data_IF_919072835874
#
_entry.id   IF_919072835874
#
_cell.length_a   1.000
_cell.length_b   1.000
_cell.length_c   1.000
_cell.angle_alpha   90.00
_cell.angle_beta   90.00
_cell.angle_gamma   90.00
#
_symmetry.space_group_name_H-M   'P 1'
#
loop_
_entity.id
_entity.type
_entity.pdbx_description
1 polymer ?
#
# COMPACT_ATOMS: atom_id res chain seq x y z
N UNK A 1 -4.88 11.05 -18.40
CA UNK A 1 -5.45 9.27 -18.84
C UNK A 1 -4.51 9.06 -20.12
N UNK A 2 -3.83 8.22 -19.69
CA UNK A 2 -2.69 7.31 -21.06
C UNK A 2 -3.26 5.81 -21.31
N UNK A 3 -3.67 5.50 -22.49
CA UNK A 3 -3.86 4.86 -23.23
C UNK A 3 -3.01 3.66 -23.80
N UNK A 4 -2.37 2.65 -24.08
CA UNK A 4 -1.17 2.65 -24.71
C UNK A 4 -2.27 1.62 -26.08
N UNK A 5 -1.32 2.22 -27.49
CA UNK A 5 -1.70 1.77 -28.64
C UNK A 5 -1.60 0.39 -28.97
N UNK A 6 -0.74 -0.40 -28.34
CA UNK A 6 -0.89 -1.44 -28.52
C UNK A 6 -1.66 -2.33 -27.73
N UNK A 7 -2.28 -2.26 -26.60
CA UNK A 7 -2.85 -2.48 -25.72
C UNK A 7 -3.95 -2.00 -25.25
N UNK A 8 -5.07 -1.29 -25.86
CA UNK A 8 -6.14 -0.62 -25.30
C UNK A 8 -7.11 -0.98 -24.66
N UNK A 9 -7.29 -2.00 -24.16
CA UNK A 9 -7.84 -2.52 -23.00
C UNK A 9 -7.90 -2.29 -21.46
N UNK A 10 -6.46 -1.55 -21.36
CA UNK A 10 -6.44 -0.87 -20.62
C UNK A 10 -5.78 0.63 -19.92
N UNK A 11 -5.99 1.46 -18.89
CA UNK A 11 -5.69 2.50 -18.95
C UNK A 11 -4.93 3.41 -17.78
N UNK A 12 -4.01 3.80 -18.09
CA UNK A 12 -3.17 4.37 -16.67
C UNK A 12 -3.50 5.89 -16.35
N UNK A 13 -4.01 5.89 -15.19
CA UNK A 13 -4.34 6.93 -14.38
C UNK A 13 -3.34 7.77 -13.45
N UNK A 14 -3.41 9.08 -13.61
CA UNK A 14 -2.75 9.81 -12.74
C UNK A 14 -3.23 10.64 -11.66
N UNK A 15 -3.24 10.61 -10.82
CA UNK A 15 -4.22 11.14 -9.34
C UNK A 15 -2.95 11.70 -8.71
N UNK A 16 -3.81 12.95 -8.07
CA UNK A 16 -3.20 13.61 -6.80
C UNK A 16 -4.21 13.09 -5.56
N UNK A 17 -3.53 12.74 -4.74
CA UNK A 17 -3.82 12.00 -3.06
C UNK A 17 -4.26 13.13 -2.18
N UNK A 18 -5.42 13.78 -2.61
CA UNK A 18 -6.13 15.23 -1.78
C UNK A 18 -5.75 14.78 -0.29
N UNK A 19 -6.21 13.62 0.29
CA UNK A 19 -6.74 13.09 1.73
C UNK A 19 -6.52 11.81 2.24
N UNK A 20 -6.03 11.73 3.39
CA UNK A 20 -5.72 10.41 3.68
C UNK A 20 -7.12 9.85 4.90
N UNK A 21 -7.73 8.79 4.97
CA UNK A 21 -8.29 8.76 6.24
C UNK A 21 -8.20 6.90 6.43
N UNK A 22 -7.79 7.18 7.93
CA UNK A 22 -7.46 5.71 8.45
C UNK A 22 -7.65 5.70 10.07
N UNK A 23 -8.28 4.71 10.19
CA UNK A 23 -8.83 4.02 11.46
C UNK A 23 -7.73 4.42 12.96
N UNK A 24 -7.99 4.68 13.42
CA UNK A 24 -7.06 5.85 14.76
C UNK A 24 -6.29 4.30 15.30
N UNK A 25 -6.81 3.33 15.41
CA UNK A 25 -6.14 1.63 16.12
C UNK A 25 -5.07 1.73 15.35
N UNK A 26 -4.92 1.84 14.26
CA UNK A 26 -3.89 1.23 13.07
C UNK A 26 -2.93 2.03 13.11
N UNK A 27 -2.48 3.01 13.81
CA UNK A 27 -1.72 4.30 13.34
C UNK A 27 -0.84 4.12 14.72
N UNK A 28 0.45 4.99 14.92
CA UNK A 28 1.33 4.71 15.71
C UNK A 28 1.49 6.19 16.00
N UNK A 29 0.71 6.78 14.90
CA UNK A 29 0.88 8.60 15.08
C UNK A 29 0.04 9.31 14.03
N UNK A 30 -0.15 10.58 14.16
CA UNK A 30 -0.88 10.88 13.20
C UNK A 30 -0.74 11.56 11.54
N UNK A 31 0.73 10.66 11.27
CA UNK A 31 1.37 10.62 10.09
C UNK A 31 2.11 9.25 9.66
N UNK A 32 1.90 8.27 11.06
CA UNK A 32 2.32 6.73 10.51
C UNK A 32 1.67 5.87 10.59
N UNK A 33 1.43 4.83 10.05
CA UNK A 33 0.58 3.46 9.81
C UNK A 33 1.15 2.35 10.82
N UNK A 34 0.64 1.68 11.86
CA UNK A 34 1.55 0.77 12.28
C UNK A 34 1.46 -0.86 11.39
N UNK A 35 2.25 -1.12 10.95
CA UNK A 35 2.60 -2.06 10.02
C UNK A 35 2.31 -3.46 10.54
N UNK A 36 2.11 -3.80 12.26
CA UNK A 36 1.86 -4.65 12.75
C UNK A 36 0.31 -4.72 13.00
N UNK A 37 -0.18 -4.13 12.81
CA UNK A 37 -1.81 -3.60 12.53
C UNK A 37 -2.93 -3.76 11.14
N UNK A 38 -1.80 -2.98 10.63
CA UNK A 38 -2.27 -2.85 9.50
C UNK A 38 -2.06 -3.86 8.98
N UNK A 39 -3.15 -4.47 8.46
CA UNK A 39 -3.40 -5.70 7.71
C UNK A 39 -3.59 -6.10 5.80
N UNK A 40 -3.18 -5.59 5.07
CA UNK A 40 -3.45 -5.27 3.80
C UNK A 40 -3.57 -6.64 3.28
N UNK A 41 -4.29 -6.46 2.06
CA UNK A 41 -4.43 -7.64 1.49
C UNK A 41 -3.61 -7.67 0.29
N UNK A 42 -2.85 -8.72 -0.34
CA UNK A 42 -1.82 -8.73 -1.28
C UNK A 42 -2.32 -9.71 -2.62
N UNK A 43 -2.41 -9.11 -3.33
CA UNK A 43 -2.47 -9.93 -5.06
C UNK A 43 -1.41 -10.08 -5.37
N UNK A 44 -0.82 -11.69 -5.47
CA UNK A 44 -0.10 -12.38 -5.82
C UNK A 44 0.06 -13.28 -6.70
N UNK A 45 0.03 -13.23 -7.95
CA UNK A 45 -0.08 -14.58 -8.42
C UNK A 45 -1.74 -14.81 -8.88
N UNK A 46 -2.78 -14.58 -8.72
CA UNK A 46 -4.08 -14.50 -8.47
C UNK A 46 -4.58 -15.00 -7.26
N UNK A 47 -3.65 -14.90 -6.57
CA UNK A 47 -4.08 -15.40 -5.26
C UNK A 47 -4.14 -14.14 -4.18
N UNK A 48 -5.05 -14.24 -2.89
CA UNK A 48 -4.77 -13.46 -1.90
C UNK A 48 -4.09 -13.45 -0.74
N UNK A 49 -2.81 -12.34 -0.26
CA UNK A 49 -2.36 -12.75 1.07
C UNK A 49 -2.25 -12.14 1.85
N UNK A 50 -2.17 -12.07 3.32
CA UNK A 50 -2.07 -11.47 4.30
C UNK A 50 -0.96 -10.75 4.22
N UNK A 51 -0.35 -10.21 5.39
CA UNK A 51 0.87 -9.59 5.62
C UNK A 51 1.51 -10.60 6.75
N UNK A 52 2.94 -11.30 6.42
CA UNK A 52 3.46 -12.64 7.55
C UNK A 52 4.00 -11.67 8.65
N UNK A 53 4.78 -12.16 9.66
CA UNK A 53 5.40 -11.19 10.38
C UNK A 53 6.90 -10.36 10.14
N UNK A 54 7.00 -9.50 10.77
CA UNK A 54 8.03 -8.40 10.12
C UNK A 54 9.50 -9.29 10.56
N UNK A 55 10.72 -9.47 9.26
CA UNK A 55 11.48 -10.35 9.56
C UNK A 55 12.65 -9.19 9.40
N UNK A 56 13.01 -8.38 9.82
CA UNK A 56 13.57 -7.66 9.98
C UNK A 56 13.86 -5.96 9.72
N UNK A 57 14.49 -5.16 9.86
CA UNK A 57 14.72 -3.43 9.10
C UNK A 57 15.93 -3.14 8.19
N UNK A 58 16.04 -2.38 7.81
CA UNK A 58 16.67 -1.61 6.80
C UNK A 58 17.57 -0.36 7.84
N UNK A 59 18.93 -0.32 7.04
CA UNK A 59 19.50 1.21 7.96
C UNK A 59 19.08 2.17 7.67
N UNK A 60 18.03 2.67 6.80
CA UNK A 60 17.26 3.77 6.90
C UNK A 60 16.13 3.84 7.64
N UNK A 61 15.72 2.74 8.33
CA UNK A 61 14.72 2.56 9.36
C UNK A 61 15.10 3.06 10.44
N UNK A 62 14.02 4.44 10.62
CA UNK A 62 14.36 5.13 12.14
C UNK A 62 13.96 4.24 13.59
N UNK A 63 14.07 4.43 14.71
CA UNK A 63 13.75 3.77 15.26
C UNK A 63 12.28 3.76 16.15
#
# INVERSE_FOLDING_TARGET
>A
IRIPDEEPSFAVVEVQAIHIHAHKEILIDDRHVDPSKWSPLIYNFRHYFGLGNELGKTFRSEK
#
